data_IF_412007200760
#
_entry.id   IF_412007200760
#
_cell.length_a   1.000
_cell.length_b   1.000
_cell.length_c   1.000
_cell.angle_alpha   90.00
_cell.angle_beta   90.00
_cell.angle_gamma   90.00
#
_symmetry.space_group_name_H-M   'P 1'
#
loop_
_entity.id
_entity.type
_entity.pdbx_description
1 polymer ?
#
# COMPACT_ATOMS: atom_id res chain seq x y z
N UNK A 1 24.24 -14.22 8.91
CA UNK A 1 23.80 -13.99 10.43
C UNK A 1 22.53 -12.80 9.89
N UNK A 2 22.26 -11.72 9.54
CA UNK A 2 21.31 -10.57 9.58
C UNK A 2 20.18 -11.58 8.01
N UNK A 3 20.88 -11.74 7.06
CA UNK A 3 20.36 -12.10 6.00
C UNK A 3 19.51 -13.44 5.95
N UNK A 4 19.74 -14.46 6.74
CA UNK A 4 19.03 -16.07 7.06
C UNK A 4 18.23 -15.05 8.03
N UNK A 5 18.36 -14.65 8.88
CA UNK A 5 16.91 -14.26 9.74
C UNK A 5 15.90 -13.20 8.99
N UNK A 6 16.53 -12.31 8.22
CA UNK A 6 15.49 -11.12 7.44
C UNK A 6 14.62 -12.13 6.38
N UNK A 7 15.29 -13.20 5.88
CA UNK A 7 14.59 -14.06 5.20
C UNK A 7 13.51 -15.17 5.77
N UNK A 8 14.18 -15.43 6.68
CA UNK A 8 12.89 -16.39 7.93
C UNK A 8 11.71 -15.54 8.09
N UNK A 9 12.24 -14.23 8.75
CA UNK A 9 11.08 -13.20 8.53
C UNK A 9 9.99 -13.19 7.74
N UNK A 10 10.74 -12.74 6.29
CA UNK A 10 9.95 -12.64 5.56
C UNK A 10 8.83 -13.60 4.93
N UNK A 11 9.66 -14.36 5.25
CA UNK A 11 8.74 -16.43 4.89
C UNK A 11 8.03 -16.42 5.90
N UNK A 12 7.85 -16.03 7.23
CA UNK A 12 7.10 -16.10 7.96
C UNK A 12 6.15 -15.07 7.90
N UNK A 13 6.40 -13.94 7.58
CA UNK A 13 5.17 -12.65 7.30
C UNK A 13 4.38 -12.93 5.71
N UNK A 14 5.08 -13.57 5.02
CA UNK A 14 4.28 -14.35 4.35
C UNK A 14 3.16 -15.15 4.34
N UNK A 15 3.86 -16.06 4.83
CA UNK A 15 2.63 -17.09 5.50
C UNK A 15 1.70 -16.68 6.73
N UNK A 16 1.83 -15.83 7.31
CA UNK A 16 1.01 -14.97 7.91
C UNK A 16 -0.10 -14.06 7.46
N UNK A 17 0.19 -13.47 6.13
CA UNK A 17 -0.48 -13.02 5.37
C UNK A 17 -1.68 -13.96 4.46
N UNK A 18 -1.15 -14.80 4.12
CA UNK A 18 -1.73 -16.07 3.47
C UNK A 18 -2.75 -16.77 4.35
N UNK A 19 -2.56 -17.45 5.62
CA UNK A 19 -3.24 -17.67 6.97
C UNK A 19 -4.41 -16.83 7.02
N UNK A 20 -4.21 -15.60 7.30
CA UNK A 20 -5.14 -14.39 7.40
C UNK A 20 -5.50 -14.48 6.56
N UNK A 21 -5.23 -14.22 5.16
CA UNK A 21 -6.49 -14.05 4.00
C UNK A 21 -7.49 -15.03 3.63
N UNK A 22 -6.95 -15.98 4.03
CA UNK A 22 -7.60 -17.69 4.34
C UNK A 22 -8.57 -18.29 5.14
N UNK A 23 -8.06 -17.54 6.36
CA UNK A 23 -9.20 -17.33 7.49
C UNK A 23 -9.87 -16.06 7.34
N UNK A 24 -10.13 -15.01 6.80
CA UNK A 24 -11.13 -14.23 6.16
C UNK A 24 -12.11 -14.88 5.33
N UNK A 25 -11.61 -15.68 4.24
CA UNK A 25 -12.50 -16.10 2.98
C UNK A 25 -13.42 -15.03 2.47
N UNK A 26 -12.91 -13.93 2.03
CA UNK A 26 -13.71 -12.84 1.25
C UNK A 26 -14.06 -13.48 0.55
N UNK A 27 -15.79 -13.70 -0.08
CA UNK A 27 -16.41 -14.11 -0.82
C UNK A 27 -16.29 -15.56 -1.45
N UNK A 28 -15.47 -16.13 -0.29
CA UNK A 28 -15.33 -17.61 -0.37
C UNK A 28 -13.58 -17.93 -1.41
N UNK A 29 -12.82 -16.71 -0.94
CA UNK A 29 -11.29 -16.43 -1.79
C UNK A 29 -10.80 -17.47 -0.50
N UNK A 30 -10.00 -18.24 -1.30
CA UNK A 30 -8.74 -18.63 -0.74
C UNK A 30 -7.69 -18.97 -1.42
N UNK A 31 -6.35 -18.38 -0.88
CA UNK A 31 -5.62 -18.87 -1.45
C UNK A 31 -4.72 -20.62 -1.49
N UNK A 32 -4.41 -20.85 -2.43
CA UNK A 32 -4.24 -22.12 -2.69
C UNK A 32 -2.94 -22.76 -1.95
N UNK A 33 -2.87 -23.44 -0.96
CA UNK A 33 -1.56 -23.91 -0.15
C UNK A 33 -0.30 -23.86 -0.30
N UNK A 34 -0.47 -24.67 -1.71
CA UNK A 34 0.51 -24.16 -2.41
C UNK A 34 1.81 -23.34 -3.48
N UNK A 35 0.74 -21.56 -3.20
CA UNK A 35 1.24 -20.41 -3.90
C UNK A 35 2.38 -20.06 -2.99
N UNK A 36 3.61 -20.18 -3.23
CA UNK A 36 4.58 -19.47 -2.41
C UNK A 36 5.13 -18.47 -2.71
N UNK A 37 4.46 -18.15 -3.59
CA UNK A 37 4.87 -16.22 -4.46
C UNK A 37 4.52 -15.56 -3.17
N UNK A 38 3.78 -15.21 -2.31
CA UNK A 38 4.00 -14.17 -1.05
C UNK A 38 4.49 -14.52 -0.42
N UNK A 39 5.29 -15.58 -0.13
CA UNK A 39 6.38 -15.92 0.59
C UNK A 39 7.77 -15.46 0.62
N UNK A 40 7.89 -15.95 -0.89
CA UNK A 40 9.14 -15.50 -1.98
C UNK A 40 9.46 -13.70 -1.85
N UNK A 41 8.01 -13.19 -2.24
CA UNK A 41 7.95 -11.83 -2.38
C UNK A 41 8.57 -10.77 -1.16
N UNK A 42 7.61 -11.88 0.03
CA UNK A 42 8.05 -10.97 1.39
C UNK A 42 9.31 -11.23 1.87
N UNK A 43 9.86 -12.20 1.43
CA UNK A 43 11.35 -12.45 1.83
C UNK A 43 12.27 -11.67 1.41
N UNK A 44 12.38 -11.22 -0.32
CA UNK A 44 13.09 -10.36 -0.87
C UNK A 44 12.80 -9.25 -0.41
N UNK A 45 11.63 -8.77 -0.11
CA UNK A 45 11.59 -7.52 0.24
C UNK A 45 12.38 -6.98 1.32
N UNK A 46 12.14 -8.06 2.71
CA UNK A 46 12.76 -8.39 4.26
C UNK A 46 14.47 -8.09 3.88
N UNK A 47 14.76 -9.30 3.05
CA UNK A 47 15.98 -9.11 2.91
C UNK A 47 16.50 -7.56 2.06
N UNK A 48 16.02 -6.95 1.13
CA UNK A 48 16.21 -5.74 0.90
C UNK A 48 16.41 -4.98 2.17
N UNK A 49 15.32 -5.04 2.93
CA UNK A 49 15.04 -3.84 3.64
C UNK A 49 16.22 -4.04 5.06
N UNK A 50 16.84 -5.25 5.33
CA UNK A 50 17.60 -4.83 6.13
C UNK A 50 18.86 -5.25 5.95
N UNK A 51 18.96 -5.22 4.86
CA UNK A 51 20.41 -4.42 4.46
C UNK A 51 20.46 -3.54 3.96
N UNK A 52 19.76 -2.21 3.71
CA UNK A 52 20.10 -0.81 3.34
C UNK A 52 19.36 -0.20 4.49
N UNK A 53 18.77 -0.61 5.42
CA UNK A 53 17.59 0.30 6.42
C UNK A 53 18.26 0.36 7.68
N UNK A 54 17.92 0.83 8.64
CA UNK A 54 18.24 1.07 10.27
C UNK A 54 16.83 -0.55 10.59
N UNK A 55 17.58 -0.89 11.46
CA UNK A 55 16.41 -2.11 12.16
C UNK A 55 15.23 -1.43 12.51
N UNK A 56 14.88 -0.18 12.77
CA UNK A 56 13.85 -0.46 13.25
C UNK A 56 12.62 0.12 11.86
N UNK A 57 13.13 0.58 11.01
CA UNK A 57 12.85 0.98 9.35
C UNK A 57 12.56 -0.09 9.16
N UNK A 58 13.37 -1.21 8.50
CA UNK A 58 13.21 -2.23 8.22
C UNK A 58 12.06 -3.12 8.57
N UNK A 59 12.31 -3.39 10.01
CA UNK A 59 11.06 -4.15 10.10
C UNK A 59 9.56 -3.75 9.94
N UNK A 60 9.36 -1.70 10.01
CA UNK A 60 7.85 -1.41 9.55
C UNK A 60 7.84 -1.31 7.93
N UNK A 61 9.23 -1.28 7.35
CA UNK A 61 8.74 -1.37 5.82
C UNK A 61 8.46 -3.07 5.52
N UNK A 62 9.11 -3.70 5.90
CA UNK A 62 8.93 -5.01 5.77
C UNK A 62 7.96 -5.86 5.93
N UNK A 63 6.96 -5.28 7.28
CA UNK A 63 5.79 -5.55 7.46
C UNK A 63 4.50 -4.98 6.75
N UNK A 64 4.92 -3.28 6.42
CA UNK A 64 3.78 -2.89 5.25
C UNK A 64 4.01 -3.61 4.47
N UNK A 65 5.00 -3.57 3.84
CA UNK A 65 5.19 -4.39 2.76
C UNK A 65 4.26 -5.71 2.50
N UNK A 66 3.91 -6.77 3.44
CA UNK A 66 3.79 -7.96 3.36
C UNK A 66 2.43 -7.29 3.65
N UNK A 67 1.89 -6.45 4.13
CA UNK A 67 0.27 -5.73 3.91
C UNK A 67 0.04 -5.87 2.75
N UNK A 68 0.42 -4.65 2.37
CA UNK A 68 0.33 -4.36 0.94
C UNK A 68 0.09 -5.04 -0.01
N UNK A 69 1.22 -6.11 0.33
CA UNK A 69 0.66 -7.41 -0.65
C UNK A 69 -0.22 -8.14 -0.51
N UNK A 70 -0.75 -8.63 0.51
CA UNK A 70 -1.58 -9.07 1.11
C UNK A 70 -3.05 -7.93 0.70
N UNK A 71 -3.45 -7.07 0.78
CA UNK A 71 -4.61 -5.84 0.04
C UNK A 71 -4.70 -6.04 -0.96
N UNK A 72 -3.31 -6.21 -1.95
CA UNK A 72 -3.16 -6.18 -3.32
C UNK A 72 -4.06 -7.47 -4.07
N UNK A 73 -3.65 -8.42 -3.05
CA UNK A 73 -4.35 -9.96 -4.03
C UNK A 73 -5.80 -9.70 -3.58
N UNK A 74 -6.06 -9.60 -2.05
CA UNK A 74 -7.66 -9.46 -1.89
C UNK A 74 -8.14 -8.69 -2.59
N UNK A 75 -7.76 -6.90 -2.82
CA UNK A 75 -8.68 -6.69 -3.62
C UNK A 75 -8.65 -6.60 -5.50
N UNK A 76 -7.60 -7.32 -5.97
CA UNK A 76 -7.52 -7.65 -7.29
C UNK A 76 -8.58 -8.45 -7.40
N UNK A 77 -9.16 -9.69 -6.62
CA UNK A 77 -10.07 -10.47 -7.07
C UNK A 77 -11.27 -10.37 -6.15
N UNK A 78 -11.42 -9.69 -5.28
CA UNK A 78 -12.87 -9.40 -4.39
C UNK A 78 -13.23 -7.62 -4.54
N UNK A 79 -12.14 -6.87 -4.57
CA UNK A 79 -12.48 -5.49 -4.56
C UNK A 79 -13.02 -5.09 -3.59
N UNK A 80 -12.50 -5.80 -2.20
CA UNK A 80 -12.49 -5.40 -0.67
C UNK A 80 -11.22 -5.13 -0.19
N UNK A 81 -11.26 -4.29 0.56
CA UNK A 81 -9.93 -4.15 1.25
C UNK A 81 -10.32 -4.41 3.15
N UNK A 82 -9.62 -5.48 3.24
CA UNK A 82 -10.02 -6.46 4.66
C UNK A 82 -9.60 -5.40 5.41
N UNK A 83 -10.39 -5.10 6.07
CA UNK A 83 -10.22 -3.87 7.71
C UNK A 83 -8.93 -4.78 8.70
N UNK A 84 -8.85 -5.69 8.55
CA UNK A 84 -7.65 -6.37 9.60
C UNK A 84 -6.37 -6.05 9.01
N UNK A 85 -6.20 -6.02 7.71
CA UNK A 85 -4.78 -5.47 7.16
C UNK A 85 -5.02 -3.45 7.84
N UNK A 86 -5.84 -3.16 7.17
CA UNK A 86 -6.19 -1.90 7.37
C UNK A 86 -5.25 -1.30 9.08
N UNK A 87 -6.03 -2.26 10.11
CA UNK A 87 -5.72 -1.88 11.77
C UNK A 87 -4.65 -2.61 11.68
N UNK A 88 -3.65 -3.24 11.15
CA UNK A 88 -2.47 -3.81 10.98
C UNK A 88 -1.51 -2.90 10.65
N UNK A 89 -2.39 -1.75 9.55
CA UNK A 89 -1.71 -0.82 8.95
C UNK A 89 -1.06 0.47 9.79
N UNK A 90 -2.02 0.77 10.76
CA UNK A 90 -2.67 2.08 11.60
C UNK A 90 -1.46 1.49 12.91
N UNK A 91 -1.82 -0.05 13.22
CA UNK A 91 -0.89 -0.55 14.41
C UNK A 91 0.77 0.03 14.06
N UNK A 92 1.13 -0.41 13.15
CA UNK A 92 2.85 -0.42 12.57
C UNK A 92 3.08 1.50 12.31
N UNK A 93 2.08 2.28 11.89
CA UNK A 93 2.23 3.80 11.76
C UNK A 93 2.44 4.47 13.10
N UNK A 94 1.66 3.74 13.99
CA UNK A 94 1.76 4.44 15.28
C UNK A 94 3.37 3.75 16.06
N UNK A 95 3.61 2.52 15.78
CA UNK A 95 4.95 2.02 16.24
C UNK A 95 6.36 3.03 15.52
N UNK A 96 5.77 2.75 13.92
CA UNK A 96 6.71 3.70 13.55
C UNK A 96 7.10 5.66 14.20
N UNK A 97 5.88 5.78 15.11
CA UNK A 97 6.24 7.49 15.27
C UNK A 97 6.73 6.88 16.79
N UNK A 98 6.54 5.87 17.88
CA UNK A 98 6.52 5.40 18.86
C UNK A 98 8.74 5.21 18.41
N UNK A 99 8.69 4.68 17.72
CA UNK A 99 10.56 4.48 17.36
C UNK A 99 10.97 5.68 16.48
N UNK A 100 10.60 6.37 16.63
CA UNK A 100 11.03 7.89 16.05
C UNK A 100 11.52 7.81 14.73
N UNK A 101 11.43 6.65 13.97
CA UNK A 101 10.91 6.71 12.62
C UNK A 101 10.24 7.23 11.53
N UNK A 102 9.16 7.97 12.31
CA UNK A 102 8.54 8.71 11.54
C UNK A 102 8.24 10.38 12.29
N UNK A 103 8.08 11.04 11.98
CA UNK A 103 7.54 12.30 12.61
C UNK A 103 6.16 12.34 12.79
N UNK A 104 5.70 12.47 13.74
CA UNK A 104 4.61 12.97 13.55
C UNK A 104 3.83 13.85 13.06
N UNK A 105 4.50 15.58 12.80
CA UNK A 105 3.86 16.01 11.87
C UNK A 105 3.56 15.70 11.11
N UNK A 106 5.26 15.01 10.23
CA UNK A 106 4.63 14.57 8.77
C UNK A 106 3.97 13.58 8.69
N UNK A 107 3.85 12.73 9.35
CA UNK A 107 2.55 12.03 9.89
C UNK A 107 1.12 12.08 9.84
N UNK A 108 0.32 13.34 10.68
CA UNK A 108 -0.18 14.09 10.47
C UNK A 108 -0.64 14.64 8.67
N UNK A 109 0.20 15.16 8.64
CA UNK A 109 0.30 16.02 7.08
C UNK A 109 -0.15 14.49 5.82
N UNK A 110 0.55 13.77 5.99
CA UNK A 110 0.41 12.70 5.46
C UNK A 110 -0.88 12.18 5.29
N UNK A 111 -1.45 11.35 6.74
CA UNK A 111 -3.06 11.51 6.35
C UNK A 111 -3.70 12.44 5.89
N UNK A 112 -3.58 13.81 5.93
CA UNK A 112 -4.65 14.88 5.36
C UNK A 112 -4.64 14.99 4.47
N UNK A 113 -2.75 14.47 3.68
CA UNK A 113 -2.95 14.56 1.75
C UNK A 113 -3.77 13.10 1.46
N UNK A 114 -3.27 11.90 2.58
CA UNK A 114 -3.56 10.63 1.57
C UNK A 114 -5.30 9.86 1.95
N UNK A 115 -5.72 10.56 2.88
CA UNK A 115 -7.24 10.20 3.19
C UNK A 115 -8.48 11.78 3.43
N UNK A 116 -8.18 13.26 3.88
CA UNK A 116 -8.83 14.02 4.04
C UNK A 116 -9.02 14.99 2.29
N UNK A 117 -7.98 14.70 1.77
CA UNK A 117 -7.81 15.71 0.44
C UNK A 117 -9.04 14.47 -0.49
N UNK A 118 -8.51 13.32 -0.61
CA UNK A 118 -9.62 11.87 -1.16
C UNK A 118 -10.96 12.25 -0.99
N UNK A 119 -11.19 11.92 0.62
CA UNK A 119 -12.73 12.20 0.89
C UNK A 119 -13.16 13.59 0.42
N UNK A 120 -12.93 14.65 0.49
CA UNK A 120 -13.33 15.57 0.14
C UNK A 120 -13.66 15.89 -1.28
N UNK A 121 -12.63 15.40 -2.15
CA UNK A 121 -13.02 15.35 -3.73
C UNK A 121 -14.24 14.46 -3.95
N UNK A 122 -13.98 12.96 -3.26
CA UNK A 122 -15.06 11.90 -3.65
C UNK A 122 -16.34 12.70 -3.11
N UNK A 123 -16.43 13.06 -1.84
CA UNK A 123 -17.63 14.11 -1.33
C UNK A 123 -18.69 14.97 -2.22
N UNK A 124 -17.26 15.30 -2.72
CA UNK A 124 -17.76 16.58 -3.95
C UNK A 124 -18.09 16.54 -5.25
N UNK A 125 -17.86 15.27 -5.27
CA UNK A 125 -18.02 14.21 -6.88
C UNK A 125 -19.04 13.33 -6.92
N UNK A 126 -19.15 13.07 -5.21
CA UNK A 126 -20.40 12.37 -5.63
C UNK A 126 -22.05 13.51 -5.01
N UNK A 127 -21.66 14.83 -4.99
CA UNK A 127 -22.82 15.88 -5.12
C UNK A 127 -23.17 16.47 -6.20
N UNK A 128 -22.42 16.32 -7.48
CA UNK A 128 -22.30 16.33 -8.35
C UNK A 128 -22.74 15.09 -9.99
N UNK A 129 -22.07 14.28 -9.22
CA UNK A 129 -22.20 13.11 -10.47
C UNK A 129 -23.28 11.88 -9.71
N UNK A 130 -23.44 12.01 -8.92
CA UNK A 130 -24.00 10.99 -7.77
C UNK A 130 -23.39 9.15 -8.09
N UNK A 131 -22.16 9.36 -8.72
CA UNK A 131 -21.33 8.08 -8.59
C UNK A 131 -20.13 8.70 -7.80
N UNK A 132 -19.83 6.49 -6.96
CA UNK A 132 -18.62 7.33 -6.06
C UNK A 132 -17.32 6.98 -6.82
N UNK A 133 -16.35 7.52 -7.02
CA UNK A 133 -15.56 7.79 -7.84
C UNK A 133 -13.92 6.88 -7.06
N UNK A 134 -13.88 6.52 -5.71
CA UNK A 134 -13.32 5.52 -5.00
C UNK A 134 -14.15 4.76 -3.88
N UNK A 135 -13.33 4.09 -3.73
CA UNK A 135 -13.97 2.95 -3.02
C UNK A 135 -14.01 3.39 -1.55
N UNK A 136 -14.56 3.43 -0.41
CA UNK A 136 -14.15 3.79 0.97
C UNK A 136 -12.71 2.68 1.40
N UNK A 137 -12.46 1.64 0.86
CA UNK A 137 -11.26 1.01 1.33
C UNK A 137 -10.03 1.78 0.55
N UNK A 138 -10.34 2.47 -0.21
CA UNK A 138 -8.72 2.90 -1.11
C UNK A 138 -8.48 4.06 0.16
N UNK A 139 -9.73 4.93 0.60
CA UNK A 139 -9.45 5.88 1.47
C UNK A 139 -9.04 5.31 2.80
N UNK A 140 -9.10 4.08 3.38
CA UNK A 140 -8.66 3.90 4.13
C UNK A 140 -7.37 3.37 4.40
N UNK A 141 -6.78 3.46 3.31
CA UNK A 141 -5.47 2.61 2.77
C UNK A 141 -4.81 3.73 2.58
N UNK A 142 -5.27 4.82 2.19
CA UNK A 142 -4.26 6.17 1.98
C UNK A 142 -4.50 7.05 3.58
N UNK A 143 -5.25 6.06 4.58
CA UNK A 143 -4.90 6.83 5.44
C UNK A 143 -3.34 5.77 6.33
N UNK A 144 -3.44 4.82 6.57
CA UNK A 144 -1.89 3.77 6.54
C UNK A 144 -0.93 4.57 6.08
N UNK A 145 -1.08 4.46 4.72
CA UNK A 145 0.04 4.87 3.69
C UNK A 145 0.53 6.39 3.54
N UNK A 146 -0.37 7.56 3.96
CA UNK A 146 -0.25 8.89 4.06
C UNK A 146 0.53 8.72 6.08
N UNK A 147 0.08 8.09 6.73
CA UNK A 147 0.88 8.28 8.18
C UNK A 147 2.19 7.73 7.82
N UNK A 148 2.06 6.46 7.00
CA UNK A 148 3.65 5.95 6.89
C UNK A 148 4.77 6.78 5.83
N UNK A 149 4.58 7.53 4.59
CA UNK A 149 5.19 8.16 3.87
C UNK A 149 5.10 9.26 3.74
N UNK A 150 4.38 10.02 4.85
CA UNK A 150 4.24 11.31 5.16
C UNK A 150 3.49 11.96 3.66
N UNK A 151 3.44 13.32 3.89
CA UNK A 151 2.78 14.59 2.64
C UNK A 151 3.25 14.01 1.50
N UNK A 152 4.38 14.77 1.19
CA UNK A 152 4.98 14.96 -0.39
C UNK A 152 5.02 13.18 -1.20
N UNK A 153 5.22 12.54 -0.27
CA UNK A 153 5.48 10.81 -1.07
C UNK A 153 4.04 10.28 -0.78
N UNK A 154 3.32 10.54 -0.17
CA UNK A 154 1.88 10.19 -0.35
C UNK A 154 1.08 11.09 -1.60
N UNK A 155 1.74 12.11 -1.98
CA UNK A 155 1.10 13.02 -2.66
C UNK A 155 1.44 12.27 -4.28
N UNK A 156 2.66 12.02 -4.10
CA UNK A 156 3.29 11.07 -5.41
C UNK A 156 3.03 10.28 -5.58
N UNK A 157 2.51 9.04 -4.50
CA UNK A 157 1.74 7.72 -4.31
C UNK A 157 0.55 7.74 -4.97
N UNK A 158 -0.12 8.76 -4.59
CA UNK A 158 -1.74 8.95 -5.25
C UNK A 158 -1.66 8.90 -6.69
N UNK A 159 -0.30 10.43 -7.23
CA UNK A 159 -0.52 10.22 -8.91
C UNK A 159 0.02 9.46 -9.62
N UNK A 160 1.00 9.08 -8.80
CA UNK A 160 1.41 7.33 -9.52
C UNK A 160 0.45 6.27 -9.71
N UNK A 161 -0.12 6.28 -8.45
CA UNK A 161 -1.39 5.00 -8.10
C UNK A 161 -2.25 5.30 -9.39
N UNK A 162 -2.94 6.56 -9.70
CA UNK A 162 -3.79 7.14 -10.27
C UNK A 162 -3.63 6.85 -12.09
N UNK A 163 -2.22 7.13 -12.07
CA UNK A 163 -1.62 7.51 -13.42
C UNK A 163 -1.37 5.81 -14.18
N UNK A 164 -1.31 4.95 -13.59
CA UNK A 164 -0.82 3.55 -13.46
C UNK A 164 -2.13 2.90 -13.67
N UNK A 165 -3.35 3.17 -12.89
CA UNK A 165 -4.69 2.24 -13.27
C UNK A 165 -4.90 3.02 -14.29
N UNK A 166 -5.14 4.14 -14.79
CA UNK A 166 -5.53 4.71 -15.71
C UNK A 166 -4.67 4.37 -17.30
N UNK A 167 -3.38 3.93 -17.14
CA UNK A 167 -2.90 3.48 -18.25
C UNK A 167 -3.12 1.68 -18.32
N UNK A 168 -3.56 0.97 -17.41
CA UNK A 168 -3.61 0.04 -17.44
C UNK A 168 -5.22 -0.36 -17.98
N UNK A 169 -6.27 0.48 -17.47
CA UNK A 169 -8.14 0.59 -17.90
C UNK A 169 -7.68 1.37 -19.61
N UNK A 170 -6.61 1.47 -20.10
CA UNK A 170 -6.39 2.19 -21.99
C UNK A 170 -6.44 0.89 -22.20
N UNK A 171 -5.25 0.64 -21.33
CA UNK A 171 -4.24 -0.79 -22.36
C UNK A 171 -5.80 -1.80 -22.69
N UNK A 172 -6.11 -2.16 -20.76
CA UNK A 172 -7.48 -3.30 -20.99
C UNK A 172 -8.43 -3.08 -21.95
N UNK A 173 -8.72 -1.60 -21.99
CA UNK A 173 -10.24 -1.26 -22.86
C UNK A 173 -9.62 -1.24 -24.29
N UNK A 174 -8.66 -1.39 -24.75
CA UNK A 174 -7.90 -1.82 -26.11
C UNK A 174 -8.26 -2.92 -26.37
N UNK A 175 -7.77 -3.80 -25.90
CA UNK A 175 -7.61 -5.13 -25.81
C UNK A 175 -9.16 -5.98 -25.83
N UNK A 176 -9.75 -5.81 -24.65
CA UNK A 176 -11.42 -6.48 -24.72
C UNK A 176 -12.43 -5.48 -25.07
N UNK A 177 -12.30 -4.18 -25.41
CA UNK A 177 -13.16 -3.08 -25.88
C UNK A 177 -13.50 -2.89 -24.64
N UNK A 178 -14.02 -1.20 -24.96
CA UNK A 178 -14.02 -0.03 -24.44
C UNK A 178 -15.61 -0.72 -23.54
N UNK A 179 -15.22 -0.52 -22.48
CA UNK A 179 -16.68 -1.20 -21.18
C UNK A 179 -16.07 -0.04 -19.78
N UNK A 180 -17.20 1.41 -19.76
CA UNK A 180 -17.09 2.24 -18.99
C UNK A 180 -17.38 1.80 -17.83
N UNK A 181 -17.79 0.72 -17.37
CA UNK A 181 -18.58 0.13 -16.00
C UNK A 181 -17.60 -0.87 -15.67
N UNK A 182 -16.15 -1.24 -16.46
CA UNK A 182 -15.59 -2.20 -15.70
C UNK A 182 -14.68 -1.12 -14.49
N UNK A 183 -14.89 -1.83 -13.12
CA UNK A 183 -14.54 -1.45 -12.01
C UNK A 183 -13.02 -2.23 -11.99
N UNK A 184 -12.23 -1.37 -11.80
CA UNK A 184 -10.66 -1.42 -11.42
C UNK A 184 -10.19 -1.14 -10.02
N UNK A 185 -9.46 -2.63 -9.34
CA UNK A 185 -9.45 -2.34 -8.02
C UNK A 185 -7.65 -1.18 -8.15
N UNK A 186 -7.96 -0.36 -7.16
CA UNK A 186 -7.21 0.62 -6.86
C UNK A 186 -6.02 0.05 -6.11
N UNK A 187 -6.30 -0.40 -5.09
CA UNK A 187 -5.53 -1.26 -3.73
C UNK A 187 -4.17 -1.52 -4.88
N UNK A 188 -4.14 -2.18 -5.68
CA UNK A 188 -2.75 -2.83 -6.46
C UNK A 188 -1.85 -1.96 -6.69
N UNK A 189 -2.27 -0.72 -7.27
CA UNK A 189 -1.78 0.29 -8.10
C UNK A 189 -1.14 1.36 -7.06
N UNK A 190 -2.03 1.17 -5.81
CA UNK A 190 -1.37 1.90 -4.61
C UNK A 190 -0.37 1.08 -3.93
N UNK A 191 -0.47 0.07 -3.93
CA UNK A 191 0.43 -0.79 -3.06
C UNK A 191 1.77 -0.45 -3.99
N UNK A 192 2.25 -0.74 -5.07
CA UNK A 192 3.15 -0.68 -6.40
C UNK A 192 3.84 0.92 -5.95
N UNK A 193 2.97 1.53 -6.27
CA UNK A 193 3.48 3.35 -6.00
C UNK A 193 3.63 3.59 -4.78
N UNK A 194 3.13 2.85 -3.81
CA UNK A 194 3.80 3.40 -2.37
C UNK A 194 5.11 2.24 -2.20
N UNK A 195 5.33 1.29 -2.41
CA UNK A 195 6.37 0.84 -2.25
C UNK A 195 7.85 1.38 -3.17
N UNK A 196 7.26 1.84 -4.61
CA UNK A 196 8.35 2.11 -5.44
C UNK A 196 8.55 3.47 -5.37
N UNK A 197 7.52 4.51 -4.47
CA UNK A 197 8.07 5.54 -3.82
C UNK A 197 9.03 5.82 -2.75
N UNK A 198 8.86 4.99 -1.94
CA UNK A 198 9.61 4.23 -0.53
C UNK A 198 10.94 3.95 -1.15
N UNK A 199 11.06 3.22 -1.70
CA UNK A 199 12.62 2.84 -2.40
C UNK A 199 13.12 4.14 -3.20
N UNK A 200 12.33 4.48 -4.08
CA UNK A 200 12.89 5.57 -4.50
C UNK A 200 13.60 7.13 -4.05
N UNK A 201 12.50 7.11 -3.31
CA UNK A 201 13.17 8.03 -2.00
C UNK A 201 14.44 7.72 -1.08
N UNK A 202 15.01 6.03 -1.00
CA UNK A 202 16.07 5.67 -0.46
C UNK A 202 16.90 6.14 -1.46
N UNK A 203 16.74 6.16 -2.81
CA UNK A 203 18.07 6.33 -3.96
C UNK A 203 18.26 7.67 -4.55
N UNK A 204 17.18 8.26 -4.16
CA UNK A 204 16.95 9.71 -5.02
C UNK A 204 16.20 10.68 -3.88
N UNK A 205 17.36 10.77 -2.80
CA UNK A 205 16.85 11.76 -1.54
C UNK A 205 16.22 13.42 -2.18
N UNK A 206 17.90 13.89 -3.13
CA UNK A 206 17.59 15.15 -3.57
C UNK A 206 16.20 15.56 -4.22
N UNK A 207 15.34 14.48 -4.88
CA UNK A 207 14.69 14.59 -6.14
C UNK A 207 13.12 14.59 -4.61
N UNK A 208 12.73 14.33 -3.62
CA UNK A 208 12.26 14.29 -2.75
C UNK A 208 12.64 15.39 -1.66
N UNK A 209 13.89 15.99 -1.68
CA UNK A 209 14.47 17.26 -0.86
C UNK A 209 13.76 18.28 -1.80
N UNK A 210 14.08 18.59 -3.03
CA UNK A 210 13.75 19.66 -4.22
C UNK A 210 11.96 19.69 -3.94
N UNK A 211 11.54 18.58 -3.40
CA UNK A 211 9.28 18.70 -3.23
C UNK A 211 9.12 18.74 -1.71
N UNK A 212 9.72 19.45 -0.82
CA UNK A 212 9.65 19.27 0.73
C UNK A 212 10.28 20.78 0.71
N UNK A 213 8.88 21.29 0.64
CA UNK A 213 8.89 22.94 1.05
C UNK A 213 9.22 22.91 2.97
N UNK A 214 10.75 23.44 2.94
CA UNK A 214 10.95 23.76 4.10
C UNK A 214 9.97 24.21 5.13
#
# INVERSE_FOLDING_TARGET
>A
MITALSLFGGFSSGFAVKQIINWLAIDGYKIHKHSYGLELLSGLAWVWAFSNLSLAEAGIFSLIFSILVGIAIVDYITFQIPLVFILAGIVLAIAGVAFKVIFLTAALWGIFVGAFIPLIIMGALWIMTKRQGMGYGDIQLGFVLGAWLGPMRMAITLFTASVLSLLTWIAVSLTTGFDKNRAMPMAPFLAIAAIGVFIGSFYYPEFFHLLIIQ
#
